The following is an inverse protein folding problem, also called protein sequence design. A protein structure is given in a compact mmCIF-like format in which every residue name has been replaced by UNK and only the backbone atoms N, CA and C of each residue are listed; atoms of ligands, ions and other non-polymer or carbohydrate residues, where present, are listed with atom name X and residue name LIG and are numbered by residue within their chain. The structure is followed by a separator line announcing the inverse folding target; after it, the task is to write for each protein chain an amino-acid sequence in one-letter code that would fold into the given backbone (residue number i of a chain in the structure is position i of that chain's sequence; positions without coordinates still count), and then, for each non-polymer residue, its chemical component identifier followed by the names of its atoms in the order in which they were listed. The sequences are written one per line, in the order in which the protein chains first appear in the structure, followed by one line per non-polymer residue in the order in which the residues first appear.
data_IF_713680904721
#
_entry.id   IF_713680904721
#
_cell.length_a   1.000
_cell.length_b   1.000
_cell.length_c   1.000
_cell.angle_alpha   90.00
_cell.angle_beta   90.00
_cell.angle_gamma   90.00
#
_symmetry.space_group_name_H-M   'P 1'
#
loop_
_entity.id
_entity.type
_entity.pdbx_description
1 polymer ?
#
# COMPACT_ATOMS: atom_id res chain seq x y z
N UNK A 1 2.67 -1.87 -3.68
CA UNK A 1 2.78 -1.68 -2.07
C UNK A 1 3.96 -1.06 -1.88
N UNK A 2 3.57 -0.09 -0.93
CA UNK A 2 4.80 0.93 -0.59
C UNK A 2 4.83 1.42 1.04
N UNK A 3 6.05 1.41 1.50
CA UNK A 3 6.02 1.92 3.17
C UNK A 3 6.59 0.27 3.63
N UNK A 4 6.80 0.59 4.90
CA UNK A 4 6.45 -0.60 6.16
C UNK A 4 5.63 -1.38 5.80
N UNK A 5 6.83 -2.83 4.64
CA UNK A 5 6.08 -3.62 4.39
C UNK A 5 6.37 -5.06 4.94
N UNK A 6 7.36 -4.74 6.28
CA UNK A 6 7.79 -5.75 6.96
C UNK A 6 6.90 -6.34 7.93
N UNK A 7 6.14 -5.23 8.53
CA UNK A 7 5.44 -5.09 9.80
C UNK A 7 3.95 -4.75 9.30
N UNK A 8 3.82 -4.67 8.55
CA UNK A 8 2.16 -4.31 7.64
C UNK A 8 1.65 -5.67 7.34
N UNK A 9 0.53 -5.63 8.68
CA UNK A 9 -0.28 -6.95 8.64
C UNK A 9 -1.30 -6.57 7.52
N UNK A 10 -2.09 -5.50 7.03
CA UNK A 10 -3.10 -5.08 6.05
C UNK A 10 -2.11 -5.48 4.34
N UNK A 11 -0.88 -5.38 4.44
CA UNK A 11 -0.07 -5.68 3.38
C UNK A 11 -0.09 -7.07 2.99
N UNK A 12 0.30 -7.48 4.47
CA UNK A 12 0.11 -9.20 4.00
C UNK A 12 -0.82 -9.62 3.88
N UNK A 13 -2.06 -9.58 4.78
CA UNK A 13 -3.17 -9.77 4.56
C UNK A 13 -4.14 -9.50 2.73
N UNK A 14 -3.18 -8.82 2.50
CA UNK A 14 -3.95 -7.97 1.02
C UNK A 14 -2.98 -8.95 0.00
N UNK A 15 -1.70 -8.84 0.07
CA UNK A 15 -1.00 -9.90 -0.71
C UNK A 15 -1.70 -11.28 -0.66
N UNK A 16 -1.80 -11.69 -0.20
CA UNK A 16 -2.66 -13.35 -0.01
C UNK A 16 -3.90 -12.92 -0.33
N UNK A 17 -4.77 -12.30 -0.11
CA UNK A 17 -6.41 -12.25 -0.88
C UNK A 17 -5.90 -11.65 -2.24
N UNK A 18 -4.99 -10.83 -2.90
CA UNK A 18 -4.59 -10.82 -3.96
C UNK A 18 -4.30 -11.77 -5.11
N UNK A 19 -3.79 -13.17 -4.15
CA UNK A 19 -3.71 -14.65 -5.02
C UNK A 19 -4.59 -15.22 -5.88
N UNK A 20 -5.75 -14.64 -5.09
CA UNK A 20 -7.20 -15.13 -5.48
C UNK A 20 -7.21 -14.82 -7.09
N UNK A 21 -6.64 -13.63 -8.00
CA UNK A 21 -6.45 -12.61 -9.09
C UNK A 21 -5.24 -13.02 -9.86
N UNK A 22 -5.80 -12.83 -10.81
CA UNK A 22 -4.70 -12.50 -12.08
C UNK A 22 -3.75 -11.10 -11.49
N UNK A 23 -3.16 -10.98 -11.14
CA UNK A 23 -2.29 -9.42 -10.68
C UNK A 23 -1.11 -10.09 -10.66
N UNK A 24 -0.03 -8.59 -10.62
CA UNK A 24 1.49 -8.79 -10.75
C UNK A 24 1.05 -7.50 -9.03
N UNK A 25 2.15 -7.97 -8.43
CA UNK A 25 2.70 -7.49 -7.54
C UNK A 25 3.96 -6.73 -6.97
N UNK A 26 3.97 -5.45 -6.70
CA UNK A 26 4.89 -4.66 -7.03
C UNK A 26 5.32 -4.49 -5.94
N UNK A 27 6.59 -4.01 -4.93
CA UNK A 27 6.97 -4.01 -3.78
C UNK A 27 8.04 -2.98 -3.52
N UNK A 28 7.73 -1.71 -2.82
CA UNK A 28 8.84 -0.44 -2.79
C UNK A 28 8.86 -0.54 -1.29
N UNK A 29 9.82 -0.11 -0.73
CA UNK A 29 10.09 -0.58 1.12
C UNK A 29 11.85 0.04 1.14
N UNK A 30 11.79 0.46 2.23
CA UNK A 30 13.01 1.11 2.12
C UNK A 30 14.09 -0.05 3.10
N UNK A 31 15.19 0.22 2.73
CA UNK A 31 16.04 -1.03 3.29
C UNK A 31 16.16 -1.73 4.49
N UNK A 32 15.30 -3.12 4.85
CA UNK A 32 15.37 -3.64 6.16
C UNK A 32 13.72 -3.90 6.10
N UNK A 33 12.87 -2.41 5.77
CA UNK A 33 11.69 -3.39 5.73
C UNK A 33 10.99 -3.74 4.38
N UNK A 34 11.23 -4.73 3.99
CA UNK A 34 10.84 -5.21 2.87
C UNK A 34 9.44 -6.38 3.25
N UNK A 35 9.37 -7.06 2.28
CA UNK A 35 8.13 -7.75 2.29
C UNK A 35 8.77 -9.09 3.14
N UNK A 36 8.36 -9.54 4.19
CA UNK A 36 8.54 -10.99 4.61
C UNK A 36 8.43 -12.42 4.02
N UNK A 37 9.39 -13.45 3.72
CA UNK A 37 9.63 -14.07 2.81
C UNK A 37 8.42 -14.88 2.97
N UNK A 38 7.56 -15.55 3.77
CA UNK A 38 6.95 -15.77 4.31
C UNK A 38 5.85 -15.59 3.35
N UNK A 39 5.32 -14.33 3.10
CA UNK A 39 4.46 -13.53 1.94
C UNK A 39 4.60 -13.90 0.59
N UNK A 40 5.69 -13.71 0.53
CA UNK A 40 6.30 -13.38 -1.06
C UNK A 40 6.20 -15.07 -1.43
N UNK A 41 6.84 -15.99 -0.89
CA UNK A 41 6.92 -17.52 -1.28
C UNK A 41 5.63 -17.73 -1.50
N UNK A 42 4.63 -17.71 -0.15
CA UNK A 42 3.28 -18.06 -0.67
C UNK A 42 2.70 -17.21 -1.76
N UNK A 43 2.66 -16.26 -1.81
CA UNK A 43 2.39 -15.50 -3.25
C UNK A 43 3.03 -16.39 -5.04
N UNK A 44 4.91 -16.18 -4.52
CA UNK A 44 4.86 -16.94 -5.36
C UNK A 44 4.60 -18.86 -6.13
N UNK A 45 4.05 -19.31 -4.67
CA UNK A 45 3.81 -20.48 -4.55
C UNK A 45 2.38 -20.86 -5.46
N UNK A 46 1.46 -19.45 -5.40
CA UNK A 46 0.11 -18.88 -6.16
C UNK A 46 0.62 -18.34 -7.28
N UNK A 47 1.56 -18.39 -8.38
CA UNK A 47 2.21 -18.35 -9.49
C UNK A 47 1.84 -17.04 -9.78
N UNK A 48 1.91 -16.10 -8.87
CA UNK A 48 2.09 -14.50 -8.63
C UNK A 48 3.44 -13.67 -9.07
N UNK A 49 3.56 -12.83 -10.35
CA UNK A 49 4.56 -12.67 -10.44
C UNK A 49 5.33 -11.31 -9.43
N UNK A 50 5.99 -11.29 -9.19
CA UNK A 50 6.54 -10.56 -7.87
C UNK A 50 7.62 -9.85 -8.46
N UNK A 51 7.78 -8.24 -8.04
CA UNK A 51 9.24 -7.20 -8.56
C UNK A 51 9.18 -6.65 -7.40
N UNK A 52 10.13 -5.96 -7.20
CA UNK A 52 10.64 -5.51 -5.75
C UNK A 52 11.69 -4.05 -6.90
N UNK A 53 11.28 -2.62 -6.22
CA UNK A 53 11.68 -1.45 -6.75
C UNK A 53 11.94 -0.53 -5.46
N UNK A 54 13.38 0.21 -5.63
CA UNK A 54 13.78 1.15 -4.77
C UNK A 54 12.96 2.52 -4.61
N UNK A 55 12.51 2.81 -5.40
CA UNK A 55 11.44 3.72 -5.13
C UNK A 55 10.39 3.93 -5.92
N UNK A 56 9.53 4.91 -5.74
CA UNK A 56 8.06 5.01 -6.52
C UNK A 56 8.23 5.39 -7.52
N UNK A 57 8.95 6.33 -7.78
CA UNK A 57 9.27 6.56 -9.42
C UNK A 57 9.26 5.97 -10.35
N UNK A 58 10.22 4.15 -10.29
CA UNK A 58 10.38 3.33 -10.55
C UNK A 58 9.50 2.56 -10.60
N UNK A 59 8.57 2.08 -9.37
CA UNK A 59 7.52 1.17 -10.01
C UNK A 59 6.14 2.64 -10.30
N UNK A 60 6.24 3.55 -10.23
CA UNK A 60 4.62 3.79 -10.62
C UNK A 60 4.42 4.03 -12.25
N UNK A 61 5.08 3.98 -13.11
CA UNK A 61 4.41 3.83 -14.62
C UNK A 61 3.56 3.25 -14.79
N UNK A 62 3.61 1.99 -14.52
CA UNK A 62 3.07 0.85 -14.73
C UNK A 62 1.74 0.35 -13.58
N UNK A 63 1.92 1.24 -12.54
CA UNK A 63 0.98 0.85 -11.30
C UNK A 63 -0.25 1.31 -11.39
N UNK A 64 -1.56 0.30 -11.68
CA UNK A 64 -2.49 0.71 -11.38
C UNK A 64 -3.09 1.02 -10.10
N UNK A 65 -2.94 0.35 -8.97
CA UNK A 65 -3.15 0.44 -7.82
C UNK A 65 -1.76 0.97 -6.82
N UNK A 66 -1.81 2.05 -6.27
CA UNK A 66 -0.53 2.58 -5.14
C UNK A 66 -0.81 2.10 -3.69
N UNK A 67 -0.94 1.30 -3.44
CA UNK A 67 -1.70 1.23 -1.72
C UNK A 67 0.22 1.14 -0.80
N UNK A 68 -0.40 2.73 -0.29
CA UNK A 68 0.73 3.30 0.23
C UNK A 68 0.59 2.74 2.23
N UNK A 69 1.58 2.62 2.79
CA UNK A 69 1.31 2.15 4.11
C UNK A 69 2.67 3.31 4.99
N UNK A 70 2.04 3.57 6.18
CA UNK A 70 2.81 4.54 7.09
C UNK A 70 3.91 3.64 7.48
N UNK A 71 5.08 4.64 7.18
CA UNK A 71 7.06 3.89 7.96
C UNK A 71 6.94 4.69 9.68
N UNK A 72 6.51 3.57 10.42
CA UNK A 72 6.16 3.82 12.11
C UNK A 72 7.85 4.44 12.64
N UNK A 73 7.90 5.80 12.46
CA UNK A 73 8.73 6.27 13.40
C UNK A 73 9.28 5.79 14.64
N UNK A 74 8.08 5.16 15.10
CA UNK A 74 8.50 4.36 16.56
C UNK A 74 9.17 2.92 16.07
N UNK A 75 10.10 2.45 15.33
CA UNK A 75 10.55 1.13 14.89
C UNK A 75 11.74 1.61 14.56
N UNK A 76 12.30 2.57 14.78
CA UNK A 76 13.77 3.92 14.41
C UNK A 76 14.65 3.63 15.26
N UNK A 77 16.02 3.16 15.41
CA UNK A 77 16.84 3.73 16.58
C UNK A 77 16.69 5.11 16.79
N UNK A 78 17.33 5.66 15.74
CA UNK A 78 17.65 6.67 15.87
C UNK A 78 16.25 7.77 14.95
N UNK A 79 16.43 9.06 14.71
CA UNK A 79 15.46 10.02 13.77
C UNK A 79 15.72 9.90 12.61
N UNK A 80 17.02 10.25 12.60
CA UNK A 80 18.40 10.10 11.26
C UNK A 80 17.79 8.90 10.20
N UNK A 81 18.25 7.42 11.33
CA UNK A 81 17.17 6.52 10.05
C UNK A 81 16.39 6.05 9.91
N UNK A 82 15.39 6.89 10.37
CA UNK A 82 14.01 7.33 9.91
C UNK A 82 13.80 8.49 8.78
N UNK A 83 14.76 9.21 9.28
CA UNK A 83 14.66 10.59 7.66
C UNK A 83 14.81 10.01 6.78
N UNK A 84 15.65 8.97 6.76
CA UNK A 84 16.70 8.63 5.58
C UNK A 84 15.81 7.55 4.89
N UNK A 85 15.05 6.75 5.58
CA UNK A 85 13.93 5.73 5.09
C UNK A 85 12.65 6.37 4.40
N UNK A 86 12.50 7.51 5.24
CA UNK A 86 11.07 8.32 4.65
C UNK A 86 11.24 9.16 3.69
N UNK A 87 12.48 10.20 3.62
CA UNK A 87 12.51 10.94 2.06
C UNK A 87 11.94 10.20 1.00
N UNK A 88 12.06 9.27 0.72
CA UNK A 88 12.00 8.85 -1.31
C UNK A 88 10.78 8.16 -0.94
N UNK A 89 9.56 8.21 0.07
CA UNK A 89 8.06 7.27 -0.46
C UNK A 89 7.30 8.20 0.12
N UNK A 90 7.44 9.48 -0.16
CA UNK A 90 6.16 10.78 -0.54
C UNK A 90 5.49 10.67 -1.35
N UNK A 91 4.36 10.47 -1.71
CA UNK A 91 3.37 10.72 -2.66
C UNK A 91 3.12 12.16 -2.65
N UNK A 92 3.69 13.21 -3.73
CA UNK A 92 3.06 14.75 -4.21
C UNK A 92 2.49 14.69 -5.56
N UNK A 93 1.83 15.58 -5.62
CA UNK A 93 1.08 16.16 -6.91
C UNK A 93 2.65 15.85 -7.97
N UNK A 94 3.30 16.69 -7.63
CA UNK A 94 4.75 16.76 -8.84
C UNK A 94 5.16 15.25 -8.82
N UNK A 95 4.93 13.93 -8.14
CA UNK A 95 5.64 12.54 -8.51
C UNK A 95 4.21 12.11 -9.05
N UNK A 96 2.79 12.30 -9.06
CA UNK A 96 1.71 12.01 -9.61
C UNK A 96 1.51 12.45 -11.13
N UNK A 97 2.52 13.18 -11.38
CA UNK A 97 2.10 13.47 -12.89
C UNK A 97 2.90 12.50 -13.53
N UNK A 98 4.12 12.19 -13.26
CA UNK A 98 4.10 10.52 -14.21
C UNK A 98 3.37 9.24 -13.90
N UNK A 99 2.61 8.96 -12.97
CA UNK A 99 1.43 7.68 -12.40
C UNK A 99 0.43 7.81 -14.19
N UNK A 100 -0.08 6.63 -14.09
CA UNK A 100 -0.59 6.35 -15.55
C UNK A 100 -2.52 7.53 -15.00
N UNK A 101 -2.93 7.70 -15.72
CA UNK A 101 -4.17 8.80 -15.97
C UNK A 101 -5.11 7.31 -15.45
N UNK A 102 -5.28 6.49 -15.38
CA UNK A 102 -6.39 5.22 -14.86
C UNK A 102 -5.64 4.49 -13.75
N UNK A 103 -5.25 5.02 -12.53
CA UNK A 103 -5.06 4.50 -11.17
C UNK A 103 -5.65 4.86 -10.01
N UNK A 104 -5.63 4.00 -9.00
CA UNK A 104 -5.85 5.18 -7.35
C UNK A 104 -5.24 4.52 -6.84
N UNK A 105 -4.79 5.74 -5.68
CA UNK A 105 -4.31 5.33 -4.49
C UNK A 105 -4.66 5.05 -3.32
N UNK A 106 -4.51 4.13 -2.44
CA UNK A 106 -5.51 3.73 -1.60
C UNK A 106 -3.98 3.89 0.03
N UNK A 107 -4.98 3.59 1.13
CA UNK A 107 -4.14 3.97 2.04
C UNK A 107 -4.78 3.74 3.41
N UNK A 108 -4.36 2.53 4.39
CA UNK A 108 -4.95 1.54 5.18
C UNK A 108 -5.27 2.93 6.25
N UNK A 109 -4.70 4.34 6.80
CA UNK A 109 -4.56 5.32 7.61
C UNK A 109 -4.40 4.82 8.97
N UNK A 110 -4.37 5.42 9.92
CA UNK A 110 -4.03 7.40 9.69
C UNK A 110 -2.67 7.06 8.46
N UNK A 111 -2.62 8.77 7.99
CA UNK A 111 -1.36 8.77 6.96
C UNK A 111 -1.06 9.81 8.22
N UNK A 112 0.76 10.27 8.01
CA UNK A 112 1.80 11.25 8.17
C UNK A 112 2.18 12.32 7.30
N UNK A 113 3.31 11.98 6.75
CA UNK A 113 3.89 12.88 5.37
C UNK A 113 3.95 12.19 4.55
N UNK A 114 3.86 10.46 4.30
CA UNK A 114 3.74 9.84 3.40
C UNK A 114 2.88 10.13 2.09
N UNK A 115 1.72 10.91 2.32
CA UNK A 115 0.85 11.19 0.72
C UNK A 115 0.69 12.93 1.95
N UNK A 116 1.15 13.29 0.58
CA UNK A 116 1.02 15.61 0.84
C UNK A 116 -0.18 15.65 0.44
N UNK A 117 -1.24 16.14 1.45
CA UNK A 117 -2.22 16.71 1.83
C UNK A 117 -3.21 17.18 0.57
N UNK A 118 -1.73 18.02 -0.49
CA UNK A 118 -2.14 18.51 -1.50
C UNK A 118 -2.95 17.59 -2.80
N UNK A 119 -2.55 16.31 -2.86
CA UNK A 119 -2.82 15.35 -3.33
C UNK A 119 -4.20 14.77 -2.69
N UNK A 120 -5.25 15.34 -1.89
CA UNK A 120 -6.26 14.67 -1.39
C UNK A 120 -7.51 15.47 -2.35
N UNK A 121 -7.03 16.21 -3.26
CA UNK A 121 -7.88 16.86 -4.69
C UNK A 121 -7.74 15.80 -5.76
N UNK A 122 -6.98 15.33 -5.74
CA UNK A 122 -6.56 14.51 -7.31
C UNK A 122 -7.93 13.12 -7.28
N UNK A 123 -8.39 12.98 -8.12
CA UNK A 123 -9.40 11.94 -8.34
C UNK A 123 -8.71 10.30 -8.15
N UNK A 124 -7.57 10.36 -8.00
CA UNK A 124 -7.42 9.08 -7.91
C UNK A 124 -6.69 9.03 -6.44
N UNK A 125 -7.23 9.80 -5.84
CA UNK A 125 -7.01 9.87 -4.19
C UNK A 125 -8.40 8.77 -3.76
N UNK A 126 -8.49 7.91 -2.87
CA UNK A 126 -9.19 6.72 -3.36
C UNK A 126 -9.10 6.63 -1.85
N UNK A 127 -8.70 6.57 -0.36
CA UNK A 127 -8.31 6.59 1.04
C UNK A 127 -9.19 6.73 1.99
N UNK A 128 -9.95 7.93 0.95
CA UNK A 128 -11.32 8.31 2.18
C UNK A 128 -12.75 7.78 1.49
N UNK A 129 -12.80 7.41 0.07
CA UNK A 129 -13.72 6.02 -0.22
C UNK A 129 -13.44 4.63 -0.01
N UNK A 130 -12.30 4.38 0.20
CA UNK A 130 -12.11 2.93 0.61
C UNK A 130 -12.53 3.28 2.22
N UNK A 131 -12.14 4.10 3.47
CA UNK A 131 -12.58 4.17 4.41
C UNK A 131 -14.19 3.86 4.33
N UNK A 132 -15.09 4.54 3.77
CA UNK A 132 -16.31 4.37 3.89
C UNK A 132 -16.61 3.08 3.17
N UNK A 133 -16.05 2.72 2.07
CA UNK A 133 -16.30 1.24 1.97
C UNK A 133 -15.90 -0.35 2.68
N UNK A 134 -15.25 0.47 3.52
CA UNK A 134 -14.90 -0.09 5.19
C UNK A 134 -16.29 -0.68 5.99
N UNK A 135 -16.94 0.87 6.13
CA UNK A 135 -17.96 0.66 6.64
C UNK A 135 -19.34 -0.20 6.34
N UNK A 136 -19.34 -0.20 5.11
CA UNK A 136 -20.40 -1.02 4.16
C UNK A 136 -20.18 -2.59 4.04
N UNK A 137 -18.95 -2.82 3.81
CA UNK A 137 -17.91 -4.08 3.85
C UNK A 137 -18.29 -4.76 5.27
N UNK A 138 -18.31 -3.89 6.72
CA UNK A 138 -18.61 -4.09 8.18
C UNK A 138 -19.82 -4.85 7.99
N UNK A 139 -20.91 -3.83 7.58
CA UNK A 139 -22.31 -3.96 7.72
C UNK A 139 -22.84 -5.16 7.22
N UNK A 140 -22.39 -5.51 5.99
CA UNK A 140 -22.21 -7.19 5.15
C UNK A 140 -21.67 -7.93 6.05
N UNK A 141 -20.47 -7.96 6.62
CA UNK A 141 -19.99 -9.12 7.35
C UNK A 141 -20.59 -9.03 8.58
N UNK A 142 -21.41 -8.53 9.44
CA UNK A 142 -22.04 -8.54 10.41
C UNK A 142 -23.34 -9.37 10.33
N UNK A 143 -23.95 -8.33 9.09
CA UNK A 143 -25.66 -9.62 8.28
C UNK A 143 -25.43 -10.74 7.91
N UNK A 144 -24.51 -11.36 7.23
CA UNK A 144 -24.20 -12.78 6.99
C UNK A 144 -23.92 -13.11 8.08
N UNK A 145 -22.37 -13.20 9.21
CA UNK A 145 -22.35 -14.56 10.22
C UNK A 145 -23.66 -14.11 11.62
N UNK A 146 -24.83 -13.13 11.02
CA UNK A 146 -25.74 -12.98 12.25
C UNK A 146 -27.06 -13.54 11.32
N UNK A 147 -26.64 -14.41 10.18
CA UNK A 147 -27.84 -14.95 9.38
C UNK A 147 -29.08 -13.77 8.96
N UNK A 148 -28.43 -12.31 8.55
CA UNK A 148 -29.48 -11.90 8.14
C UNK A 148 -29.44 -11.31 6.33
N UNK A 149 -28.90 -12.80 6.03
CA UNK A 149 -29.23 -12.49 4.58
C UNK A 149 -30.11 -13.79 3.86
#
# INVERSE_FOLDING_TARGET
MVGDLKHGRTVHSLARLLTLYNVQLRYVAPPGLGMPDYVTQYAASQGIHQEEFSSLEAALPDTDVLYMTRIQKERFGTPEDYERACGHFIVTTHLMTRAKRKMIVLHPLPRNQEISPEFDTDPRAAYFRQAEGGMYVRMALLAMVLGKC
#
